data_IF_931085633407
#
_entry.id   IF_931085633407
#
_cell.length_a   1.000
_cell.length_b   1.000
_cell.length_c   1.000
_cell.angle_alpha   90.00
_cell.angle_beta   90.00
_cell.angle_gamma   90.00
#
_symmetry.space_group_name_H-M   'P 1'
#
loop_
_entity.id
_entity.type
_entity.pdbx_description
1 polymer ?
#
# COMPACT_ATOMS: atom_id res chain seq x y z
N UNK A 1 -12.82 -4.55 16.88
CA UNK A 1 -13.06 -5.55 16.74
C UNK A 1 -13.02 -6.23 15.32
N UNK A 2 -12.90 -5.34 14.36
CA UNK A 2 -13.06 -5.50 12.66
C UNK A 2 -11.40 -5.27 12.03
N UNK A 3 -10.59 -4.87 12.95
CA UNK A 3 -9.29 -4.50 12.01
C UNK A 3 -9.08 -5.57 11.98
N UNK A 4 -8.98 -7.14 12.30
CA UNK A 4 -8.09 -8.27 11.69
C UNK A 4 -9.21 -8.35 10.92
N UNK A 5 -10.15 -8.79 10.85
CA UNK A 5 -10.88 -9.24 9.52
C UNK A 5 -10.74 -8.19 7.84
N UNK A 6 -10.27 -7.02 8.43
CA UNK A 6 -9.42 -6.05 7.50
C UNK A 6 -8.23 -6.58 6.93
N UNK A 7 -7.44 -6.93 7.78
CA UNK A 7 -5.74 -6.42 8.05
C UNK A 7 -4.91 -7.76 8.56
N UNK A 8 -5.71 -8.65 8.14
CA UNK A 8 -4.91 -10.44 8.05
C UNK A 8 -3.54 -10.15 9.45
N UNK A 9 -3.97 -9.40 10.56
CA UNK A 9 -2.62 -9.53 11.54
C UNK A 9 -2.49 -10.85 11.79
N UNK A 10 -1.25 -10.87 12.11
CA UNK A 10 -0.44 -12.41 12.56
C UNK A 10 0.04 -12.72 13.81
N UNK A 11 0.64 -12.90 15.27
CA UNK A 11 1.14 -13.06 16.20
C UNK A 11 2.45 -12.93 15.11
N UNK A 12 3.78 -12.21 15.94
CA UNK A 12 4.69 -11.72 15.61
C UNK A 12 4.97 -11.20 14.74
N UNK A 13 3.60 -9.87 13.78
CA UNK A 13 3.98 -9.05 12.70
C UNK A 13 4.88 -8.16 13.67
N UNK A 14 4.90 -7.42 12.34
CA UNK A 14 6.35 -5.87 13.20
C UNK A 14 5.41 -4.74 12.63
N UNK A 15 5.03 -3.66 13.71
CA UNK A 15 4.30 -2.47 13.53
C UNK A 15 5.60 -1.41 13.27
N UNK A 16 5.72 -0.71 12.05
CA UNK A 16 6.84 0.72 12.04
C UNK A 16 5.72 1.75 12.74
N UNK A 17 5.78 2.28 13.99
CA UNK A 17 5.62 3.55 14.63
C UNK A 17 6.58 4.85 14.08
N UNK A 18 6.01 5.66 13.24
CA UNK A 18 6.10 6.91 12.88
C UNK A 18 5.55 8.12 13.46
N UNK A 19 4.65 8.50 13.89
CA UNK A 19 4.05 9.24 14.44
C UNK A 19 4.07 9.41 15.87
N UNK A 20 3.40 10.92 16.26
CA UNK A 20 3.69 11.14 17.68
C UNK A 20 3.40 9.90 18.70
N UNK A 21 3.58 9.16 19.54
CA UNK A 21 2.70 8.55 20.24
C UNK A 21 1.93 9.04 21.08
N UNK A 22 2.19 10.24 21.57
CA UNK A 22 0.68 11.05 22.16
C UNK A 22 -0.39 11.02 21.45
N UNK A 23 -0.28 11.49 20.00
CA UNK A 23 -1.54 11.48 19.00
C UNK A 23 -2.44 10.37 19.03
N UNK A 24 -3.63 10.42 19.03
CA UNK A 24 -4.76 9.71 19.06
C UNK A 24 -4.82 8.36 18.21
N UNK A 25 -4.19 8.90 17.33
CA UNK A 25 -4.74 7.40 15.85
C UNK A 25 -3.21 6.40 16.32
N UNK A 26 -2.24 7.11 16.25
CA UNK A 26 -0.77 6.26 17.08
C UNK A 26 -0.86 5.37 18.39
N UNK A 27 -1.74 5.95 19.31
CA UNK A 27 -2.02 5.56 20.47
C UNK A 27 -2.62 4.19 20.07
N UNK A 28 -3.83 4.26 19.53
CA UNK A 28 -4.75 3.40 19.29
C UNK A 28 -3.90 2.01 18.45
N UNK A 29 -2.96 2.30 17.58
CA UNK A 29 -1.66 1.42 16.76
C UNK A 29 -1.23 0.83 17.96
N UNK A 30 -0.50 1.84 19.31
CA UNK A 30 0.48 1.15 20.32
C UNK A 30 -0.42 0.46 20.76
N UNK A 31 -1.84 0.25 21.37
CA UNK A 31 -2.34 -0.70 22.24
C UNK A 31 -2.97 -2.23 21.46
N UNK A 32 -3.79 -1.74 20.15
CA UNK A 32 -3.86 -2.91 18.77
C UNK A 32 -2.47 -3.66 18.57
N UNK A 33 -1.64 -3.39 18.37
CA UNK A 33 -0.06 -4.68 18.16
C UNK A 33 0.15 -5.39 19.47
N UNK A 34 0.31 -4.82 20.71
CA UNK A 34 0.05 -5.84 21.63
C UNK A 34 -1.08 -6.77 21.60
N UNK A 35 -2.18 -6.50 21.88
CA UNK A 35 -3.49 -7.19 21.91
C UNK A 35 -3.25 -8.47 20.80
N UNK A 36 -2.89 -8.16 19.42
CA UNK A 36 -2.18 -9.31 18.56
C UNK A 36 -0.65 -9.82 18.85
N UNK A 37 -0.19 -9.88 19.91
CA UNK A 37 1.41 -10.24 19.76
C UNK A 37 2.43 -9.96 18.85
N UNK A 38 1.76 -9.09 18.49
CA UNK A 38 3.17 -7.66 17.59
C UNK A 38 4.02 -7.19 18.21
N UNK A 39 5.14 -6.47 17.81
CA UNK A 39 6.00 -6.07 17.76
C UNK A 39 5.69 -4.80 17.26
N UNK A 40 6.64 -3.72 18.50
CA UNK A 40 6.53 -1.95 17.74
C UNK A 40 7.83 -1.91 17.61
N UNK A 41 8.57 -1.51 16.32
CA UNK A 41 9.26 -0.61 16.44
C UNK A 41 9.17 0.98 16.14
N UNK A 42 10.10 1.77 16.65
CA UNK A 42 10.12 2.90 16.61
C UNK A 42 10.79 3.79 15.14
N UNK A 43 10.21 4.45 14.47
CA UNK A 43 11.48 5.29 13.41
C UNK A 43 10.72 6.69 13.56
N UNK A 44 11.79 7.93 12.49
CA UNK A 44 11.48 9.03 12.49
C UNK A 44 10.38 9.03 11.35
N UNK A 45 9.50 10.01 11.02
CA UNK A 45 8.96 10.52 9.86
C UNK A 45 10.42 11.44 8.92
N UNK A 46 11.36 10.47 8.67
CA UNK A 46 12.43 11.09 7.92
C UNK A 46 12.54 10.20 7.18
N UNK A 47 12.50 10.44 5.24
CA UNK A 47 12.50 9.60 4.07
C UNK A 47 14.18 8.86 4.27
N UNK A 48 14.91 9.46 4.29
CA UNK A 48 16.18 8.30 4.54
C UNK A 48 16.10 7.42 5.58
N UNK A 49 15.96 7.63 7.23
CA UNK A 49 16.07 7.21 8.13
C UNK A 49 14.36 6.14 8.16
N UNK A 50 13.79 6.62 7.60
CA UNK A 50 12.66 5.22 8.02
C UNK A 50 12.51 4.13 6.52
N UNK A 51 13.70 4.66 5.61
CA UNK A 51 13.44 3.33 4.40
C UNK A 51 15.15 2.78 4.98
N UNK A 52 15.91 3.21 5.79
CA UNK A 52 16.97 2.40 6.44
C UNK A 52 15.96 1.36 7.43
N UNK A 53 15.58 1.97 8.51
CA UNK A 53 14.32 1.33 9.13
C UNK A 53 13.64 0.30 8.70
N UNK A 54 12.51 0.28 7.48
CA UNK A 54 12.59 -0.46 6.79
C UNK A 54 12.90 -1.49 6.55
N UNK A 55 14.10 -1.80 5.95
CA UNK A 55 14.85 -2.31 5.71
C UNK A 55 15.53 -3.67 6.59
N UNK A 56 16.06 -2.59 8.00
CA UNK A 56 16.53 -3.46 8.93
C UNK A 56 15.61 -3.91 10.10
N UNK A 57 13.97 -3.53 10.10
CA UNK A 57 13.10 -3.76 10.75
C UNK A 57 12.30 -5.44 9.97
N UNK A 58 11.96 -4.54 8.48
CA UNK A 58 11.24 -5.51 7.66
C UNK A 58 9.64 -5.60 8.62
N UNK A 59 8.85 -4.43 8.42
CA UNK A 59 7.55 -4.06 9.20
C UNK A 59 6.76 -5.19 8.04
N UNK A 60 5.85 -5.39 8.98
CA UNK A 60 4.21 -5.60 8.06
C UNK A 60 3.46 -4.27 7.81
N UNK A 61 3.28 -3.80 8.77
CA UNK A 61 2.54 -2.39 8.91
C UNK A 61 2.92 -1.67 9.39
N UNK A 62 2.28 -0.33 9.17
CA UNK A 62 2.71 1.13 9.56
C UNK A 62 1.44 1.71 9.60
N UNK A 63 0.88 2.96 10.28
CA UNK A 63 0.26 3.81 10.41
C UNK A 63 1.01 4.63 10.35
N UNK A 64 0.61 5.95 9.61
CA UNK A 64 0.75 7.13 9.13
C UNK A 64 0.01 8.00 8.40
N UNK A 65 0.10 9.24 7.98
CA UNK A 65 -0.42 10.51 7.89
C UNK A 65 -0.37 10.56 5.72
N UNK A 66 -1.44 10.81 5.48
CA UNK A 66 -1.12 10.59 3.89
C UNK A 66 -0.15 11.67 2.95
N UNK A 67 0.84 12.47 3.79
CA UNK A 67 1.53 13.08 3.13
C UNK A 67 3.22 12.15 3.38
N UNK A 68 2.85 10.96 4.64
CA UNK A 68 4.09 10.21 4.75
C UNK A 68 4.40 9.20 2.75
N UNK A 69 2.71 8.67 2.40
CA UNK A 69 2.56 8.01 1.49
C UNK A 69 3.29 8.60 0.45
N UNK A 70 2.74 10.35 0.11
CA UNK A 70 2.71 11.16 -1.18
C UNK A 70 4.42 11.17 -0.71
N UNK A 71 5.10 11.20 -0.16
CA UNK A 71 6.30 11.21 -0.21
C UNK A 71 7.65 10.00 -0.41
N UNK A 72 6.98 8.74 0.16
CA UNK A 72 7.51 7.54 -0.63
C UNK A 72 7.31 7.57 -1.91
N UNK A 73 6.34 7.71 -2.62
CA UNK A 73 5.58 7.78 -4.24
C UNK A 73 6.26 8.78 -4.97
N UNK A 74 6.96 9.67 -4.24
CA UNK A 74 7.42 11.03 -5.04
C UNK A 74 9.25 10.42 -4.76
N UNK A 75 9.58 9.99 -3.73
CA UNK A 75 11.42 9.79 -3.58
C UNK A 75 11.45 8.62 -4.84
N UNK A 76 10.10 7.58 -5.05
CA UNK A 76 10.16 6.56 -6.00
C UNK A 76 10.41 7.04 -7.46
N UNK A 77 9.56 8.13 -7.64
CA UNK A 77 9.22 8.75 -8.75
C UNK A 77 10.67 9.48 -9.64
N UNK A 78 11.42 10.08 -8.25
CA UNK A 78 12.01 10.64 -8.42
C UNK A 78 13.90 9.99 -8.84
N UNK A 79 13.54 8.87 -8.10
CA UNK A 79 14.79 8.00 -8.19
C UNK A 79 14.57 7.37 -9.84
N UNK A 80 13.51 7.01 -10.01
CA UNK A 80 13.07 6.07 -11.52
C UNK A 80 13.53 7.67 -12.57
N UNK A 81 13.00 8.80 -12.46
CA UNK A 81 13.87 9.93 -13.32
C UNK A 81 15.20 10.22 -13.11
N UNK A 82 15.75 9.76 -12.06
CA UNK A 82 17.30 10.28 -12.30
C UNK A 82 17.62 9.56 -12.87
N UNK A 83 17.31 7.88 -13.10
CA UNK A 83 17.97 6.84 -14.10
C UNK A 83 17.84 6.58 -15.33
N UNK A 84 16.40 7.74 -15.47
CA UNK A 84 16.23 7.97 -16.89
C UNK A 84 15.88 6.90 -17.76
N UNK A 85 15.69 6.81 -19.58
CA UNK A 85 16.01 5.86 -20.38
C UNK A 85 14.58 4.57 -20.09
N UNK A 86 15.58 3.61 -20.76
CA UNK A 86 14.27 1.85 -20.62
C UNK A 86 13.59 1.68 -19.50
N UNK A 87 14.46 2.19 -18.26
CA UNK A 87 13.76 2.01 -16.88
C UNK A 87 12.51 2.84 -16.45
N UNK A 88 12.51 3.95 -16.89
CA UNK A 88 11.29 4.93 -16.64
C UNK A 88 10.19 4.47 -17.20
N UNK A 89 10.73 3.56 -18.80
CA UNK A 89 9.70 3.80 -19.64
C UNK A 89 8.71 2.29 -19.23
N UNK A 90 9.72 1.26 -18.73
CA UNK A 90 9.12 0.25 -18.09
C UNK A 90 8.52 0.02 -16.92
N UNK A 91 9.11 1.24 -16.04
CA UNK A 91 8.48 1.69 -14.88
C UNK A 91 7.23 1.72 -14.92
N UNK A 92 6.87 2.55 -16.01
CA UNK A 92 5.67 3.60 -16.06
C UNK A 92 4.74 3.09 -16.80
N UNK A 93 5.12 1.91 -17.94
CA UNK A 93 4.61 0.81 -18.38
C UNK A 93 3.56 -0.12 -17.47
N UNK A 94 4.56 -0.40 -16.66
CA UNK A 94 3.97 -1.37 -15.47
C UNK A 94 2.95 -1.10 -14.21
N UNK A 95 3.54 0.57 -14.18
CA UNK A 95 2.52 0.96 -13.16
C UNK A 95 1.19 1.40 -13.73
N UNK A 96 0.87 1.20 -15.16
CA UNK A 96 0.15 1.77 -15.44
C UNK A 96 -0.41 0.63 -15.99
N UNK A 97 -0.25 -0.64 -16.60
CA UNK A 97 -0.42 -1.99 -16.20
C UNK A 97 -1.48 -2.43 -14.84
N UNK A 98 0.06 -2.42 -13.80
CA UNK A 98 -0.98 -2.40 -12.53
C UNK A 98 -2.14 -1.91 -11.89
N UNK A 99 -2.33 -0.35 -12.32
CA UNK A 99 -3.26 0.36 -11.80
C UNK A 99 -4.36 -0.22 -12.38
N UNK A 100 -5.04 -0.28 -14.04
CA UNK A 100 -5.38 -1.43 -14.25
C UNK A 100 -6.11 -2.47 -13.60
N UNK A 101 -4.83 -3.30 -13.80
CA UNK A 101 -4.95 -4.62 -13.49
C UNK A 101 -5.88 -4.48 -11.65
N UNK A 102 -5.33 -3.82 -10.83
CA UNK A 102 -5.90 -3.52 -9.44
C UNK A 102 -7.67 -3.24 -9.31
N UNK A 103 -7.51 -1.90 -10.58
CA UNK A 103 -8.68 -1.45 -10.80
C UNK A 103 -10.03 -2.58 -11.51
N UNK A 104 -9.41 -3.68 -12.46
CA UNK A 104 -10.61 -4.71 -12.91
C UNK A 104 -10.78 -5.56 -11.72
N UNK A 105 -9.81 -5.87 -11.25
CA UNK A 105 -9.64 -6.81 -9.64
C UNK A 105 -10.82 -6.33 -8.71
N UNK A 106 -10.53 -5.56 -8.46
CA UNK A 106 -11.50 -4.71 -7.22
C UNK A 106 -13.26 -4.53 -7.84
N UNK A 107 -12.87 -4.52 -8.98
CA UNK A 107 -14.61 -4.31 -10.08
C UNK A 107 -15.36 -5.71 -9.69
N UNK A 108 -14.30 -6.46 -9.98
CA UNK A 108 -15.04 -7.87 -10.08
C UNK A 108 -14.88 -8.40 -8.60
N UNK A 109 -14.39 -8.03 -7.89
CA UNK A 109 -14.65 -8.73 -6.28
C UNK A 109 -15.36 -7.77 -5.30
N UNK A 110 -16.03 -6.45 -6.23
CA UNK A 110 -17.02 -5.26 -5.54
C UNK A 110 -16.17 -4.80 -4.54
N UNK A 111 -14.93 -4.30 -4.12
CA UNK A 111 -14.03 -3.67 -3.69
C UNK A 111 -14.19 -1.86 -4.14
N UNK A 112 -15.12 -2.06 -5.23
CA UNK A 112 -15.08 -0.41 -5.96
C UNK A 112 -16.30 0.19 -4.80
N UNK A 113 -15.91 1.13 -4.29
CA UNK A 113 -17.63 2.33 -3.86
C UNK A 113 -18.62 2.26 -4.54
N UNK A 114 -19.89 2.30 -3.77
CA UNK A 114 -20.81 2.30 -4.94
C UNK A 114 -21.44 3.61 -4.99
N UNK A 115 -21.25 4.39 -5.41
CA UNK A 115 -22.32 5.76 -5.30
C UNK A 115 -23.18 6.04 -5.99
N UNK A 116 -23.47 5.16 -7.25
CA UNK A 116 -23.81 5.37 -8.45
C UNK A 116 -25.20 4.08 -8.88
N UNK A 117 -25.59 3.65 -7.63
CA UNK A 117 -25.87 2.07 -7.93
C UNK A 117 -25.86 1.10 -8.91
N UNK A 118 -23.79 0.68 -9.24
CA UNK A 118 -23.73 -0.05 -9.68
C UNK A 118 -24.35 -1.93 -9.79
N UNK A 119 -24.15 -2.27 -10.93
CA UNK A 119 -24.62 -3.36 -11.33
C UNK A 119 -23.88 -4.51 -10.56
N UNK A 120 -23.75 -5.15 -9.57
CA UNK A 120 -22.53 -6.26 -9.16
C UNK A 120 -22.74 -7.16 -10.33
N UNK A 121 -23.71 -7.80 -10.89
CA UNK A 121 -23.26 -8.58 -11.84
C UNK A 121 -22.55 -8.38 -13.27
N UNK A 122 -22.80 -7.00 -13.50
CA UNK A 122 -22.13 -6.93 -14.81
C UNK A 122 -20.77 -5.99 -14.02
N UNK A 123 -20.29 -5.64 -13.08
CA UNK A 123 -19.09 -5.72 -13.02
C UNK A 123 -18.42 -6.84 -12.76
N UNK A 124 -18.63 -7.65 -12.45
CA UNK A 124 -18.21 -8.57 -12.14
C UNK A 124 -17.60 -9.46 -13.41
N UNK A 125 -18.41 -9.62 -14.33
CA UNK A 125 -18.09 -9.85 -15.61
C UNK A 125 -17.41 -8.75 -16.67
N UNK A 126 -17.66 -7.81 -16.15
CA UNK A 126 -16.93 -6.76 -17.33
C UNK A 126 -15.06 -6.73 -16.41
N UNK A 127 -15.29 -6.95 -15.58
CA UNK A 127 -13.77 -6.82 -14.71
C UNK A 127 -13.15 -8.22 -14.82
N UNK A 128 -13.12 -9.37 -14.48
CA UNK A 128 -13.12 -10.90 -14.75
C UNK A 128 -12.21 -10.97 -15.95
N UNK A 129 -12.75 -10.60 -16.82
CA UNK A 129 -12.24 -11.03 -18.56
C UNK A 129 -10.77 -9.85 -18.46
N UNK A 130 -11.05 -9.10 -18.39
CA UNK A 130 -9.22 -8.07 -18.49
C UNK A 130 -8.98 -8.18 -17.10
N UNK A 131 -9.07 -8.46 -15.95
CA UNK A 131 -8.36 -9.11 -15.09
C UNK A 131 -7.11 -10.18 -15.74
N UNK A 132 -7.95 -11.00 -15.73
CA UNK A 132 -7.18 -12.30 -16.01
C UNK A 132 -6.26 -12.36 -16.76
N UNK A 133 -6.59 -11.80 -18.32
CA UNK A 133 -5.54 -11.24 -19.59
C UNK A 133 -4.07 -10.11 -18.70
N UNK A 134 -4.91 -9.65 -18.10
CA UNK A 134 -3.61 -8.67 -17.45
C UNK A 134 -2.81 -9.45 -16.24
N UNK A 135 -3.15 -10.27 -15.52
CA UNK A 135 -2.07 -11.23 -14.87
C UNK A 135 -1.26 -11.66 -14.63
N UNK A 136 -0.68 -12.27 -16.16
CA UNK A 136 0.40 -12.77 -16.36
C UNK A 136 1.64 -11.31 -16.77
N UNK A 137 0.80 -10.20 -17.66
CA UNK A 137 1.68 -8.89 -17.93
C UNK A 137 1.82 -8.18 -16.00
N UNK A 138 1.04 -8.65 -15.39
CA UNK A 138 1.23 -7.76 -13.80
C UNK A 138 2.81 -8.59 -13.11
N UNK A 139 2.50 -10.20 -13.34
CA UNK A 139 3.25 -10.91 -12.72
C UNK A 139 4.37 -10.68 -13.42
N UNK A 140 4.76 -10.85 -14.37
CA UNK A 140 6.53 -9.70 -15.37
C UNK A 140 6.92 -8.47 -14.85
N UNK A 141 5.42 -7.40 -14.16
CA UNK A 141 5.46 -6.55 -13.65
C UNK A 141 6.25 -6.33 -12.06
N UNK A 142 5.59 -7.67 -11.49
CA UNK A 142 6.33 -8.02 -10.14
C UNK A 142 7.43 -8.39 -10.05
N UNK A 143 7.62 -9.47 -11.04
CA UNK A 143 9.54 -9.75 -11.22
C UNK A 143 10.34 -8.12 -11.92
N UNK A 144 10.04 -7.64 -12.58
CA UNK A 144 11.13 -6.73 -12.99
C UNK A 144 10.62 -5.25 -12.07
N UNK A 145 10.18 -5.08 -11.34
CA UNK A 145 9.41 -3.64 -10.98
C UNK A 145 9.10 -3.36 -9.57
N UNK A 146 7.93 -4.11 -9.47
CA UNK A 146 7.12 -4.23 -8.25
C UNK A 146 8.41 -4.77 -6.54
N UNK A 147 8.43 -5.78 -7.08
CA UNK A 147 9.66 -6.86 -5.69
C UNK A 147 10.68 -5.80 -5.36
N UNK A 148 11.04 -5.05 -6.12
CA UNK A 148 12.18 -4.31 -5.88
C UNK A 148 12.17 -3.43 -5.21
N UNK A 149 10.22 -2.57 -5.52
CA UNK A 149 9.97 -1.67 -4.62
C UNK A 149 9.21 -2.26 -3.55
N UNK A 150 8.69 -3.04 -3.78
CA UNK A 150 8.78 -3.55 -2.05
C UNK A 150 9.85 -4.24 -1.50
N UNK A 151 11.07 -4.05 -1.76
CA UNK A 151 11.95 -4.39 -0.71
C UNK A 151 12.61 -3.21 -0.24
N UNK A 152 12.26 -2.27 -0.70
CA UNK A 152 12.05 -0.78 0.02
C UNK A 152 11.46 -0.21 1.22
N UNK A 153 10.43 -1.64 1.05
CA UNK A 153 9.61 -1.55 2.63
C UNK A 153 9.93 -2.75 3.03
N UNK A 154 11.03 -3.32 3.24
CA UNK A 154 11.42 -4.40 3.47
C UNK A 154 10.97 -5.98 2.84
N UNK A 155 10.50 -5.78 1.74
CA UNK A 155 9.97 -7.15 1.43
C UNK A 155 9.26 -7.68 1.83
N UNK A 156 8.42 -7.65 3.22
CA UNK A 156 8.00 -8.34 4.28
C UNK A 156 6.28 -7.45 4.23
N UNK A 157 6.06 -6.08 3.62
CA UNK A 157 5.01 -4.74 4.02
C UNK A 157 3.67 -5.76 3.81
N UNK A 158 2.99 -5.58 4.34
CA UNK A 158 1.71 -6.13 3.61
C UNK A 158 0.68 -5.15 3.87
N UNK A 159 0.04 -3.69 4.56
CA UNK A 159 -0.48 -2.65 4.54
C UNK A 159 -0.05 -1.50 5.55
N UNK A 160 -0.48 -0.48 4.93
CA UNK A 160 -0.71 0.54 5.61
C UNK A 160 -1.67 1.33 5.78
N UNK A 161 -2.26 2.27 7.02
CA UNK A 161 -2.92 2.53 7.39
C UNK A 161 -2.57 3.70 7.55
N UNK A 162 -3.51 4.97 6.25
CA UNK A 162 -3.40 6.42 6.40
C UNK A 162 -4.50 6.64 7.10
N UNK A 163 -4.26 7.70 8.36
CA UNK A 163 -5.65 8.69 8.81
C UNK A 163 -5.22 10.15 8.87
N UNK A 164 -5.97 10.81 9.76
CA UNK A 164 -5.75 12.04 9.71
C UNK A 164 -6.00 13.09 8.70
N UNK A 165 -6.27 12.33 7.64
CA UNK A 165 -6.44 13.11 6.36
C UNK A 165 -7.23 12.61 4.98
N UNK A 166 -8.03 12.65 4.18
CA UNK A 166 -8.08 11.56 2.80
C UNK A 166 -6.64 11.24 1.74
N UNK A 167 -6.45 10.27 1.42
CA UNK A 167 -5.31 10.09 0.75
C UNK A 167 -5.78 10.38 -0.67
N UNK A 168 -4.69 11.26 -1.42
CA UNK A 168 -4.80 11.10 -2.38
C UNK A 168 -4.89 10.27 -3.43
N UNK A 169 -5.96 9.95 -4.61
CA UNK A 169 -6.48 8.78 -4.75
C UNK A 169 -5.40 8.51 -6.22
N UNK A 170 -4.67 9.08 -6.36
CA UNK A 170 -3.15 8.91 -7.10
C UNK A 170 -2.14 7.95 -6.33
N UNK A 171 -1.88 8.38 -5.09
CA UNK A 171 -1.19 7.58 -3.90
C UNK A 171 -1.84 6.20 -4.04
N UNK A 172 -3.13 6.36 -3.13
CA UNK A 172 -4.02 4.67 -3.47
C UNK A 172 -3.72 4.20 -4.83
N UNK A 173 -4.11 4.35 -6.15
CA UNK A 173 -4.04 3.81 -7.26
C UNK A 173 -2.27 3.06 -7.69
N UNK A 174 -1.15 4.04 -7.03
CA UNK A 174 0.42 3.80 -7.18
C UNK A 174 0.36 2.66 -6.24
N UNK A 175 0.14 2.57 -5.44
CA UNK A 175 0.46 1.41 -3.97
C UNK A 175 -0.21 0.01 -4.52
N UNK A 176 -1.65 0.10 -4.79
CA UNK A 176 -2.57 -0.74 -5.54
C UNK A 176 -1.75 -1.40 -6.62
N UNK A 177 -1.50 -0.41 -7.63
CA UNK A 177 -0.30 -1.27 -9.12
C UNK A 177 0.83 -2.03 -8.36
N UNK A 178 1.85 -1.47 -7.21
CA UNK A 178 2.50 -2.10 -6.42
C UNK A 178 2.11 -3.47 -6.66
N UNK A 179 0.77 -3.28 -5.85
CA UNK A 179 0.06 -4.41 -4.87
C UNK A 179 0.34 -4.56 -3.52
N UNK A 180 0.67 -3.13 -2.94
CA UNK A 180 0.82 -2.54 -1.02
C UNK A 180 -0.97 -2.19 -0.42
N UNK A 181 -1.62 -2.62 -0.09
CA UNK A 181 -2.56 -2.34 0.19
C UNK A 181 -2.74 -1.04 1.32
N UNK A 182 -3.23 -0.20 1.06
CA UNK A 182 -3.47 1.77 2.12
C UNK A 182 -4.86 1.27 2.57
N UNK A 183 -4.48 1.32 3.60
CA UNK A 183 -6.29 0.83 4.14
C UNK A 183 -6.40 3.08 4.92
N UNK A 184 -7.89 3.27 4.06
CA UNK A 184 -8.13 4.97 4.83
C UNK A 184 -8.68 4.56 6.17
N UNK A 185 -7.89 5.26 7.13
CA UNK A 185 -8.70 5.27 8.63
C UNK A 185 -9.76 6.35 8.89
N UNK A 186 -10.97 6.15 8.82
CA UNK A 186 -11.79 7.70 9.00
C UNK A 186 -11.70 7.69 10.63
N UNK A 187 -11.66 8.71 11.41
CA UNK A 187 -11.56 8.83 13.15
C UNK A 187 -11.44 10.48 13.66
N UNK A 188 -12.39 11.22 14.20
CA UNK A 188 -12.41 12.04 14.63
C UNK A 188 -11.51 12.13 15.98
#
# INVERSE_FOLDING_TARGET
PSLPLIADLKPGDIWLSVLPVWHSFERIMQYVAPCYYNGIAYSKPDGSIMLADFKAVRPQWMASVPRIWESVRDGIYRNIRQHGGLKKTLFNFFVSVGTVHAYMRNMTLGLLPNFHGRIRVLDTILGFIPWILLSPLKALGNLLVFNKLKALLGGRFKAGISGGGALPAQVDKFFSAVGITLLEGYGL
#
